data_IF_664355257035
#
_entry.id   IF_664355257035
#
_cell.length_a   1.000
_cell.length_b   1.000
_cell.length_c   1.000
_cell.angle_alpha   90.00
_cell.angle_beta   90.00
_cell.angle_gamma   90.00
#
_symmetry.space_group_name_H-M   'P 1'
#
loop_
_entity.id
_entity.type
_entity.pdbx_description
1 polymer ?
#
# COMPACT_ATOMS: atom_id res chain seq x y z
N UNK A 1 -22.14 26.61 4.66
CA UNK A 1 -20.69 26.11 4.94
C UNK A 1 -19.96 24.98 3.93
N UNK A 2 -19.02 25.50 3.72
CA UNK A 2 -18.34 24.87 2.63
C UNK A 2 -17.61 23.65 3.49
N UNK A 3 -17.86 22.83 4.07
CA UNK A 3 -16.60 21.80 4.30
C UNK A 3 -16.42 20.82 3.07
N UNK A 4 -15.59 21.20 2.70
CA UNK A 4 -14.86 20.77 1.91
C UNK A 4 -15.04 18.94 2.09
N UNK A 5 -15.46 18.42 0.86
CA UNK A 5 -15.36 17.06 0.12
C UNK A 5 -14.04 16.34 1.06
N UNK A 6 -14.85 15.65 2.23
CA UNK A 6 -13.66 14.48 2.85
C UNK A 6 -13.56 13.65 1.97
N UNK A 7 -12.52 13.50 1.05
CA UNK A 7 -11.70 12.82 -0.05
C UNK A 7 -12.62 11.42 -0.19
N UNK A 8 -14.08 11.31 -0.47
CA UNK A 8 -14.75 10.12 -0.70
C UNK A 8 -13.82 8.81 -0.31
N UNK A 9 -13.00 8.99 -1.70
CA UNK A 9 -11.39 7.95 -1.99
C UNK A 9 -11.07 6.97 -0.57
N UNK A 10 -10.65 8.56 0.34
CA UNK A 10 -9.87 7.56 1.18
C UNK A 10 -11.03 6.79 2.68
N UNK A 11 -12.53 7.16 2.30
CA UNK A 11 -13.46 6.73 3.39
C UNK A 11 -13.68 5.34 3.00
N UNK A 12 -13.90 5.39 1.80
CA UNK A 12 -14.55 3.75 0.65
C UNK A 12 -12.43 3.03 0.72
N UNK A 13 -11.70 3.66 0.60
CA UNK A 13 -10.27 2.58 0.81
C UNK A 13 -10.07 2.56 2.05
N UNK A 14 -9.92 1.00 2.20
CA UNK A 14 -9.79 0.42 3.75
C UNK A 14 -10.43 0.77 4.67
N UNK A 15 -12.05 1.33 4.58
CA UNK A 15 -12.98 1.80 5.91
C UNK A 15 -12.26 2.73 7.07
N UNK A 16 -12.58 2.27 8.23
CA UNK A 16 -12.24 2.79 9.10
C UNK A 16 -10.83 2.06 9.71
N UNK A 17 -9.34 1.78 8.94
CA UNK A 17 -8.30 1.66 8.61
C UNK A 17 -7.42 2.29 9.46
N UNK A 18 -6.41 2.15 10.28
CA UNK A 18 -5.50 3.55 11.04
C UNK A 18 -4.85 3.98 9.34
N UNK A 19 -4.34 5.29 9.06
CA UNK A 19 -3.97 6.36 8.33
C UNK A 19 -2.48 5.24 7.89
N UNK A 20 -1.94 5.19 8.63
CA UNK A 20 -0.72 4.45 8.81
C UNK A 20 -1.12 3.35 7.89
N UNK A 21 -1.54 2.45 7.93
CA UNK A 21 -1.92 1.69 7.32
C UNK A 21 -2.31 1.79 5.95
N UNK A 22 -2.98 2.57 5.91
CA UNK A 22 -3.61 2.49 4.30
C UNK A 22 -2.43 3.43 3.41
N UNK A 23 -1.35 4.63 4.46
CA UNK A 23 -0.06 4.45 3.51
C UNK A 23 0.61 3.51 3.12
N UNK A 24 1.05 2.51 3.74
CA UNK A 24 1.90 1.50 3.77
C UNK A 24 1.51 0.65 2.43
N UNK A 25 -0.04 0.63 2.73
CA UNK A 25 -0.17 -0.57 1.13
C UNK A 25 -0.02 0.78 0.22
N UNK A 26 -0.69 2.12 -0.37
CA UNK A 26 -0.19 2.75 -1.21
C UNK A 26 0.89 2.77 -1.71
N UNK A 27 2.11 2.54 -0.72
CA UNK A 27 3.13 2.70 -0.83
C UNK A 27 3.99 1.49 -1.52
N UNK A 28 3.62 0.39 -1.00
CA UNK A 28 3.84 -0.83 -1.37
C UNK A 28 2.92 -1.31 -2.93
N UNK A 29 1.63 -0.52 -3.20
CA UNK A 29 1.32 -0.75 -4.11
C UNK A 29 2.05 0.37 -5.28
N UNK A 30 2.91 1.83 -5.25
CA UNK A 30 3.32 1.91 -6.18
C UNK A 30 5.07 1.57 -6.32
N UNK A 31 5.02 0.72 -5.47
CA UNK A 31 6.71 0.13 -5.45
C UNK A 31 6.81 -1.20 -5.98
N UNK A 32 5.81 -1.90 -6.18
CA UNK A 32 5.87 -2.45 -6.81
C UNK A 32 6.28 -2.80 -8.61
N UNK A 33 5.46 -1.95 -9.04
CA UNK A 33 5.63 -1.33 -10.59
C UNK A 33 6.84 -0.87 -10.89
N UNK A 34 7.31 -0.20 -10.16
CA UNK A 34 8.73 0.59 -10.20
C UNK A 34 9.59 -0.66 -10.10
N UNK A 35 9.68 -1.49 -9.00
CA UNK A 35 11.14 -2.55 -8.54
C UNK A 35 10.42 -3.55 -10.55
N UNK A 36 9.57 -3.81 -10.76
CA UNK A 36 9.17 -4.42 -11.82
C UNK A 36 9.78 -4.10 -12.94
N UNK A 37 9.45 -2.27 -13.13
CA UNK A 37 10.68 -2.08 -14.27
C UNK A 37 11.77 -1.98 -14.29
N UNK A 38 12.21 -1.50 -13.26
CA UNK A 38 13.95 -1.22 -12.76
C UNK A 38 14.68 -1.94 -12.49
N UNK A 39 14.37 -3.46 -12.07
CA UNK A 39 14.63 -4.44 -10.73
C UNK A 39 14.63 -5.12 -11.68
N UNK A 40 13.41 -5.86 -12.79
CA UNK A 40 12.98 -6.89 -13.31
C UNK A 40 11.98 -7.95 -12.17
N UNK A 41 11.66 -8.94 -13.32
CA UNK A 41 10.97 -9.83 -12.45
C UNK A 41 11.65 -10.99 -11.15
N UNK A 42 13.16 -10.69 -11.25
CA UNK A 42 13.93 -11.87 -10.50
C UNK A 42 13.79 -10.96 -9.08
N UNK A 43 13.92 -9.86 -9.05
CA UNK A 43 14.24 -8.96 -7.71
C UNK A 43 13.02 -8.35 -6.97
N UNK A 44 11.62 -8.43 -8.15
CA UNK A 44 10.80 -8.46 -7.91
C UNK A 44 9.70 -9.11 -6.97
N UNK A 45 10.19 -10.14 -7.35
CA UNK A 45 9.88 -11.55 -6.38
C UNK A 45 10.23 -11.78 -5.28
N UNK A 46 11.50 -11.71 -5.05
CA UNK A 46 11.87 -11.04 -3.44
C UNK A 46 11.39 -10.34 -2.91
N UNK A 47 11.12 -8.93 -3.45
CA UNK A 47 10.09 -7.89 -2.47
C UNK A 47 9.03 -8.22 -2.14
N UNK A 48 8.48 -8.63 -2.94
CA UNK A 48 6.48 -9.13 -2.87
C UNK A 48 6.82 -10.48 -1.44
N UNK A 49 7.95 -11.14 -1.78
CA UNK A 49 7.98 -12.12 -0.08
C UNK A 49 8.59 -11.19 0.57
N UNK A 50 9.33 -10.40 0.85
CA UNK A 50 9.28 -9.68 1.96
C UNK A 50 7.57 -8.52 2.23
N UNK A 51 7.05 -7.85 1.57
CA UNK A 51 6.12 -7.41 1.20
C UNK A 51 5.08 -8.08 1.85
N UNK A 52 5.21 -9.26 1.53
CA UNK A 52 3.60 -10.65 1.80
C UNK A 52 4.72 -10.62 3.74
N UNK A 53 5.63 -10.62 4.30
CA UNK A 53 5.75 -11.30 5.41
C UNK A 53 5.66 -9.64 6.39
N UNK A 54 5.86 -8.50 5.79
CA UNK A 54 5.72 -7.06 6.43
C UNK A 54 3.89 -7.01 6.73
N UNK A 55 3.35 -7.48 5.48
CA UNK A 55 1.73 -7.74 5.79
C UNK A 55 1.20 -8.48 6.59
N UNK A 56 1.56 -9.95 7.10
CA UNK A 56 1.49 -10.88 7.76
C UNK A 56 1.79 -9.94 9.18
N UNK A 57 3.05 -9.53 9.25
CA UNK A 57 3.19 -8.69 10.83
C UNK A 57 2.62 -7.68 11.31
N UNK A 58 2.52 -7.09 10.13
CA UNK A 58 1.02 -6.05 10.14
C UNK A 58 -0.20 -6.29 10.92
N UNK A 59 -0.67 -7.42 10.51
CA UNK A 59 -1.87 -8.06 10.51
C UNK A 59 -2.49 -8.82 12.01
N UNK A 60 -0.93 -9.11 12.40
CA UNK A 60 -1.33 -9.90 13.52
C UNK A 60 -1.28 -8.74 14.92
#
# INVERSE_FOLDING_TARGET
>A
MNTAVANPYWHNFLGASPDWYKKTIIAFLIINPILLYVAGPFVTGWVLIAEFIFTLALAL
#
